data_IF_344354244399
#
_entry.id   IF_344354244399
#
_cell.length_a   1.000
_cell.length_b   1.000
_cell.length_c   1.000
_cell.angle_alpha   90.00
_cell.angle_beta   90.00
_cell.angle_gamma   90.00
#
_symmetry.space_group_name_H-M   'P 1'
#
loop_
_entity.id
_entity.type
_entity.pdbx_description
1 polymer ?
#
# COMPACT_ATOMS: atom_id res chain seq x y z
N UNK A 1 9.87 5.65 -56.33
CA UNK A 1 9.98 4.11 -55.72
C UNK A 1 11.05 3.37 -54.48
N UNK A 2 12.40 4.32 -55.02
CA UNK A 2 13.02 4.37 -53.88
C UNK A 2 12.93 4.51 -52.59
N UNK A 3 12.07 5.74 -51.83
CA UNK A 3 11.72 5.64 -50.85
C UNK A 3 10.77 4.69 -49.98
N UNK A 4 9.78 4.55 -50.81
CA UNK A 4 9.13 2.89 -50.48
C UNK A 4 9.87 1.67 -49.72
N UNK A 5 11.24 1.27 -50.86
CA UNK A 5 12.54 0.37 -50.26
C UNK A 5 12.51 1.02 -48.77
N UNK A 6 13.59 2.13 -49.03
CA UNK A 6 13.82 2.52 -47.52
C UNK A 6 12.74 2.70 -46.45
N UNK A 7 11.98 3.23 -46.77
CA UNK A 7 10.91 2.84 -45.62
C UNK A 7 10.58 1.30 -45.26
N UNK A 8 10.05 0.25 -46.22
CA UNK A 8 9.71 -0.75 -45.55
C UNK A 8 11.15 -1.61 -45.25
N UNK A 9 12.36 -1.40 -45.23
CA UNK A 9 13.35 -1.73 -44.63
C UNK A 9 13.52 -1.07 -43.30
N UNK A 10 13.49 0.18 -42.94
CA UNK A 10 13.31 0.73 -41.74
C UNK A 10 12.39 0.06 -40.45
N UNK A 11 11.13 -0.28 -41.30
CA UNK A 11 10.47 -0.84 -40.67
C UNK A 11 10.58 -2.27 -40.12
N UNK A 12 11.37 -2.79 -41.14
CA UNK A 12 11.68 -4.52 -40.62
C UNK A 12 13.06 -4.50 -39.64
N UNK A 13 13.76 -3.50 -40.20
CA UNK A 13 14.75 -3.48 -39.23
C UNK A 13 14.33 -3.20 -37.92
N UNK A 14 13.82 -1.69 -37.54
CA UNK A 14 12.86 -1.89 -35.98
C UNK A 14 12.03 -2.46 -35.41
N UNK A 15 11.30 -3.58 -35.98
CA UNK A 15 10.55 -5.04 -35.83
C UNK A 15 11.57 -5.68 -35.08
N UNK A 16 13.08 -5.88 -36.11
CA UNK A 16 14.24 -6.80 -35.79
C UNK A 16 14.71 -6.22 -34.13
N UNK A 17 15.21 -5.13 -34.12
CA UNK A 17 15.68 -4.47 -32.81
C UNK A 17 14.19 -5.13 -31.93
N UNK A 18 13.60 -4.59 -31.93
CA UNK A 18 12.27 -5.06 -30.76
C UNK A 18 11.98 -6.64 -30.45
N UNK A 19 12.15 -7.31 -31.37
CA UNK A 19 12.25 -8.94 -31.09
C UNK A 19 13.45 -9.29 -30.46
N UNK A 20 14.57 -8.43 -30.60
CA UNK A 20 16.02 -8.61 -30.11
C UNK A 20 15.91 -8.39 -28.75
N UNK A 21 15.47 -6.89 -28.80
CA UNK A 21 15.08 -6.11 -26.92
C UNK A 21 14.32 -7.40 -26.16
N UNK A 22 13.11 -7.55 -26.85
CA UNK A 22 12.52 -8.64 -26.09
C UNK A 22 13.08 -9.86 -25.55
N UNK A 23 13.83 -10.34 -26.66
CA UNK A 23 14.33 -11.65 -26.08
C UNK A 23 15.65 -11.70 -25.66
N UNK A 24 16.10 -10.69 -25.14
CA UNK A 24 17.14 -10.67 -24.00
C UNK A 24 16.77 -10.09 -23.03
N UNK A 25 15.77 -9.27 -23.09
CA UNK A 25 14.90 -8.65 -21.71
C UNK A 25 13.66 -9.77 -21.21
N UNK A 26 12.90 -10.60 -21.40
CA UNK A 26 11.92 -10.95 -21.24
C UNK A 26 11.82 -11.71 -19.91
N UNK A 27 13.00 -12.52 -19.99
CA UNK A 27 12.98 -13.03 -18.57
C UNK A 27 13.47 -12.07 -17.37
N UNK A 28 13.88 -10.84 -17.54
CA UNK A 28 13.56 -9.67 -16.30
C UNK A 28 12.97 -8.58 -16.65
N UNK A 29 11.80 -8.79 -17.19
CA UNK A 29 10.38 -8.25 -16.94
C UNK A 29 9.19 -9.32 -15.90
N UNK A 30 8.86 -7.79 -14.99
CA UNK A 30 7.95 -9.11 -13.98
C UNK A 30 6.81 -9.44 -14.10
N UNK A 31 6.52 -9.13 -15.25
CA UNK A 31 4.67 -9.56 -16.28
C UNK A 31 4.90 -9.56 -17.52
N UNK A 32 5.32 -10.21 -17.57
CA UNK A 32 5.34 -10.30 -19.40
C UNK A 32 4.12 -10.25 -20.01
N UNK A 33 3.80 -9.25 -20.41
CA UNK A 33 2.34 -9.10 -21.27
C UNK A 33 2.25 -10.15 -22.18
N UNK A 34 0.96 -10.60 -22.07
CA UNK A 34 0.86 -11.76 -22.95
C UNK A 34 1.41 -11.44 -24.36
N UNK A 35 2.03 -12.45 -25.03
CA UNK A 35 2.17 -12.50 -26.17
C UNK A 35 1.01 -12.16 -27.28
N UNK A 36 0.07 -12.48 -27.02
CA UNK A 36 -0.91 -12.12 -27.91
C UNK A 36 -1.07 -9.69 -27.54
N UNK A 37 -0.96 -9.63 -26.69
CA UNK A 37 -0.82 -8.48 -26.18
C UNK A 37 0.07 -7.13 -26.58
N UNK A 38 1.36 -7.94 -26.55
CA UNK A 38 2.40 -7.58 -27.29
C UNK A 38 2.47 -7.53 -28.72
N UNK A 39 1.93 -8.47 -29.35
CA UNK A 39 1.77 -8.63 -31.05
C UNK A 39 1.08 -7.87 -31.28
N UNK A 40 -0.50 -7.24 -30.61
CA UNK A 40 -1.14 -6.67 -31.16
C UNK A 40 -0.66 -4.94 -30.63
N UNK A 41 0.02 -5.08 -29.68
CA UNK A 41 0.97 -3.02 -29.61
C UNK A 41 2.03 -3.04 -30.79
N UNK A 42 2.40 -4.41 -31.11
CA UNK A 42 3.89 -4.02 -32.37
C UNK A 42 3.43 -4.11 -33.41
N UNK A 43 1.95 -4.78 -33.66
CA UNK A 43 1.40 -4.47 -35.15
C UNK A 43 1.10 -2.97 -35.07
N UNK A 44 -0.37 -2.30 -33.78
CA UNK A 44 -0.76 -1.10 -33.60
C UNK A 44 0.75 0.02 -34.27
N UNK A 45 2.25 -0.19 -33.40
CA UNK A 45 2.96 0.74 -33.68
C UNK A 45 3.21 0.52 -35.18
N UNK A 46 3.35 -0.35 -35.91
CA UNK A 46 3.73 -0.21 -37.63
C UNK A 46 2.93 -0.12 -38.53
N UNK A 47 1.34 -0.10 -37.94
CA UNK A 47 0.43 0.50 -38.84
C UNK A 47 0.22 1.94 -38.29
N UNK A 48 -0.04 2.41 -37.20
CA UNK A 48 -0.09 3.55 -36.64
C UNK A 48 1.24 4.58 -36.60
N UNK A 49 2.26 3.98 -37.24
CA UNK A 49 3.42 4.53 -37.14
C UNK A 49 3.31 5.44 -38.46
N UNK A 50 2.98 4.99 -39.50
CA UNK A 50 2.97 5.21 -40.95
C UNK A 50 1.81 6.25 -40.80
N UNK A 51 0.70 6.32 -40.39
CA UNK A 51 -0.05 7.34 -40.37
C UNK A 51 0.06 8.56 -39.77
N UNK A 52 0.69 8.45 -38.49
CA UNK A 52 1.01 9.50 -38.20
C UNK A 52 2.13 9.64 -38.67
N UNK A 53 3.18 9.23 -39.28
CA UNK A 53 4.62 9.86 -39.89
C UNK A 53 3.91 10.45 -41.08
N UNK A 54 3.19 10.30 -42.03
CA UNK A 54 2.26 10.60 -43.12
C UNK A 54 2.17 12.00 -42.79
N UNK A 55 0.87 12.20 -41.66
CA UNK A 55 0.55 13.34 -40.78
C UNK A 55 1.50 14.55 -40.61
N UNK A 56 2.54 13.89 -39.81
CA UNK A 56 3.42 14.39 -39.76
C UNK A 56 4.58 15.22 -40.86
N UNK A 57 4.42 14.15 -41.74
CA UNK A 57 5.21 14.60 -43.21
C UNK A 57 5.07 15.67 -43.56
N UNK A 58 3.44 16.08 -44.20
CA UNK A 58 2.24 16.59 -45.13
C UNK A 58 1.96 17.81 -44.28
N UNK A 59 2.35 17.60 -42.04
CA UNK A 59 2.62 19.13 -41.39
C UNK A 59 3.00 20.25 -42.49
N UNK A 60 2.72 21.15 -42.19
CA UNK A 60 3.72 22.34 -42.73
C UNK A 60 4.69 22.99 -41.90
N UNK A 61 4.24 22.66 -40.66
CA UNK A 61 4.43 22.82 -39.39
C UNK A 61 5.64 21.77 -38.50
N UNK A 62 6.92 21.71 -39.30
CA UNK A 62 7.90 19.90 -38.90
C UNK A 62 8.20 20.02 -37.59
N UNK A 63 8.15 21.56 -37.18
CA UNK A 63 9.16 22.28 -35.96
C UNK A 63 8.29 21.88 -34.48
N UNK A 64 7.33 22.00 -34.57
CA UNK A 64 6.20 21.74 -33.31
C UNK A 64 6.26 21.15 -32.62
N UNK A 65 6.60 19.40 -33.47
CA UNK A 65 6.41 18.40 -32.69
C UNK A 65 7.69 17.94 -32.04
N UNK A 66 8.95 18.47 -32.30
CA UNK A 66 10.13 18.14 -31.79
C UNK A 66 10.27 19.19 -30.64
N UNK A 67 10.14 20.63 -30.35
CA UNK A 67 10.65 21.05 -29.49
C UNK A 67 8.97 22.13 -28.96
N UNK A 68 8.22 21.16 -28.08
CA UNK A 68 7.20 22.04 -27.08
C UNK A 68 7.87 22.94 -26.39
N UNK A 69 8.26 24.30 -26.67
CA UNK A 69 9.09 24.70 -25.65
C UNK A 69 8.29 25.34 -24.60
N UNK A 70 7.10 24.27 -24.08
CA UNK A 70 6.17 24.61 -23.01
C UNK A 70 6.28 24.13 -21.73
N UNK A 71 7.79 22.81 -22.09
CA UNK A 71 8.60 22.47 -21.10
C UNK A 71 9.73 22.87 -20.37
N UNK A 72 9.21 24.20 -20.60
CA UNK A 72 9.97 25.58 -19.58
C UNK A 72 9.49 25.24 -18.68
N UNK A 73 9.38 25.17 -17.67
CA UNK A 73 8.59 24.56 -16.10
C UNK A 73 8.58 26.16 -16.00
N UNK A 74 6.74 26.98 -15.88
CA UNK A 74 6.68 28.02 -15.83
C UNK A 74 7.40 28.77 -14.85
N UNK A 75 7.89 29.84 -14.85
CA UNK A 75 8.56 30.59 -13.90
C UNK A 75 7.49 30.62 -12.94
N UNK A 76 7.70 30.44 -11.63
CA UNK A 76 6.89 30.41 -10.91
C UNK A 76 6.64 32.18 -10.26
N UNK A 77 5.19 32.07 -10.74
CA UNK A 77 4.77 33.23 -10.92
C UNK A 77 4.94 33.55 -9.53
N UNK A 78 5.05 35.06 -8.96
CA UNK A 78 4.38 35.06 -7.27
C UNK A 78 2.74 34.94 -6.42
N UNK A 79 2.76 33.63 -6.19
CA UNK A 79 1.69 33.25 -6.13
C UNK A 79 1.14 34.30 -4.99
N UNK A 80 -0.62 34.82 -5.52
CA UNK A 80 -1.15 35.63 -4.68
C UNK A 80 -1.70 35.21 -3.42
N UNK A 81 -1.17 35.87 -2.18
CA UNK A 81 -1.33 35.12 -0.83
C UNK A 81 -2.59 34.50 -0.25
N UNK A 82 -3.83 35.42 -1.42
CA UNK A 82 -5.36 34.67 -1.43
C UNK A 82 -5.42 33.32 -1.79
N UNK A 83 -4.59 33.54 -2.79
CA UNK A 83 -5.41 32.00 -3.56
C UNK A 83 -5.13 30.74 -2.72
N UNK A 84 -3.48 30.99 -1.62
CA UNK A 84 -2.86 30.13 -1.22
C UNK A 84 -4.12 29.74 -0.22
N UNK A 85 -4.47 31.30 0.91
CA UNK A 85 -5.23 31.08 1.48
C UNK A 85 -6.54 30.04 1.57
N UNK A 86 -7.09 30.75 0.40
CA UNK A 86 -8.31 30.23 -0.41
C UNK A 86 -7.99 28.85 -0.69
N UNK A 87 -7.03 28.53 -1.25
CA UNK A 87 -6.55 26.97 -1.50
C UNK A 87 -6.60 25.80 0.71
N UNK A 88 -5.92 26.56 1.18
CA UNK A 88 -5.75 25.87 2.56
C UNK A 88 -6.88 25.69 2.90
N UNK A 89 -7.85 26.93 2.79
CA UNK A 89 -9.39 26.76 3.76
C UNK A 89 -10.09 25.49 2.69
N UNK A 90 -10.17 25.42 1.50
CA UNK A 90 -10.77 24.45 0.92
C UNK A 90 -10.63 23.29 0.68
N UNK A 91 -9.14 22.85 1.08
CA UNK A 91 -8.32 21.47 1.32
C UNK A 91 -8.75 21.67 3.12
N UNK A 92 -8.69 21.95 3.45
CA UNK A 92 -9.57 21.69 5.12
C UNK A 92 -11.19 21.35 5.00
N UNK A 93 -11.52 22.00 4.39
CA UNK A 93 -13.31 21.79 4.07
C UNK A 93 -13.55 20.26 3.41
N UNK A 94 -12.54 20.31 1.86
CA UNK A 94 -12.75 18.81 1.57
C UNK A 94 -12.27 17.84 2.67
N UNK A 95 -11.05 17.65 3.60
CA UNK A 95 -10.95 17.24 4.64
C UNK A 95 -11.73 16.43 5.48
N UNK A 96 -12.49 17.86 5.96
CA UNK A 96 -13.60 17.81 6.94
C UNK A 96 -14.71 17.19 6.53
N UNK A 97 -14.91 17.10 5.26
CA UNK A 97 -16.17 16.36 4.34
C UNK A 97 -16.03 14.92 3.95
N UNK A 98 -14.79 14.70 3.96
CA UNK A 98 -14.39 12.88 3.39
C UNK A 98 -14.12 12.49 4.64
N UNK A 99 -13.94 13.03 6.17
CA UNK A 99 -13.67 12.22 7.17
C UNK A 99 -15.50 12.25 7.84
N UNK A 100 -16.52 12.87 7.70
CA UNK A 100 -17.91 12.80 7.59
C UNK A 100 -18.38 11.81 7.00
N UNK A 101 -17.97 11.17 5.25
CA UNK A 101 -18.12 10.50 4.47
C UNK A 101 -17.71 9.48 5.09
N UNK A 102 -16.18 9.33 5.55
CA UNK A 102 -15.52 8.06 6.42
C UNK A 102 -16.33 7.67 7.49
N UNK A 103 -16.58 8.24 8.89
CA UNK A 103 -17.69 8.31 9.64
C UNK A 103 -19.07 7.58 9.28
N UNK A 104 -19.75 8.33 8.26
CA UNK A 104 -21.28 7.25 7.95
C UNK A 104 -20.69 5.99 7.29
N UNK A 105 -19.74 5.65 6.45
CA UNK A 105 -19.76 5.39 6.34
C UNK A 105 -19.48 3.51 7.31
N UNK A 106 -18.64 3.86 8.23
CA UNK A 106 -17.97 3.38 9.55
C UNK A 106 -19.08 2.34 10.69
N UNK A 107 -20.16 4.09 10.49
CA UNK A 107 -21.24 3.54 11.21
C UNK A 107 -22.71 2.81 10.41
N UNK A 108 -22.31 2.46 8.88
CA UNK A 108 -23.04 2.07 8.30
C UNK A 108 -22.65 0.47 8.41
N UNK A 109 -21.34 -0.44 8.41
CA UNK A 109 -21.03 -1.47 8.52
C UNK A 109 -21.53 -2.15 9.54
N UNK A 110 -21.26 -3.72 9.20
CA UNK A 110 -22.12 -4.52 10.78
C UNK A 110 -21.11 -5.02 11.25
N UNK A 111 -22.15 -4.74 12.29
CA UNK A 111 -21.27 -4.46 14.22
C UNK A 111 -20.82 -6.36 13.76
N UNK A 112 -19.00 -5.49 14.70
CA UNK A 112 -18.15 -6.54 14.75
C UNK A 112 -18.14 -7.70 15.56
N UNK A 113 -18.31 -8.87 14.89
CA UNK A 113 -18.26 -10.39 15.75
C UNK A 113 -17.55 -10.71 16.51
N UNK A 114 -17.27 -11.81 17.28
CA UNK A 114 -16.20 -12.48 18.30
C UNK A 114 -15.05 -12.27 17.01
N UNK A 115 -14.93 -12.83 15.96
CA UNK A 115 -14.11 -13.00 15.25
C UNK A 115 -14.19 -12.21 13.87
N UNK A 116 -13.31 -11.64 13.32
CA UNK A 116 -13.21 -11.08 11.83
C UNK A 116 -12.03 -11.98 11.18
N UNK A 117 -12.35 -11.53 9.42
CA UNK A 117 -11.83 -12.77 8.31
C UNK A 117 -11.19 -11.29 7.80
N UNK A 118 -9.92 -11.14 7.71
CA UNK A 118 -9.22 -10.59 6.64
C UNK A 118 -8.79 -11.26 5.25
N UNK A 119 -9.00 -10.94 4.09
CA UNK A 119 -8.61 -11.61 2.76
C UNK A 119 -7.27 -11.18 2.44
N UNK A 120 -6.43 -11.89 2.36
CA UNK A 120 -5.48 -11.83 1.43
C UNK A 120 -4.67 -11.21 0.54
N UNK A 121 -3.90 -10.29 0.39
CA UNK A 121 -4.44 -9.46 -0.65
C UNK A 121 -2.25 -9.18 -1.28
N UNK A 122 -2.02 -9.12 -2.64
CA UNK A 122 -0.83 -8.78 -3.06
C UNK A 122 -0.75 -7.30 -2.83
N UNK A 123 0.32 -6.75 -3.24
CA UNK A 123 0.77 -5.04 -3.82
C UNK A 123 0.11 -4.15 -4.24
N UNK A 124 -0.66 -5.13 -5.01
CA UNK A 124 -1.48 -4.55 -6.31
C UNK A 124 -2.91 -5.32 -6.34
N UNK A 125 -3.14 -5.47 -4.67
CA UNK A 125 -4.77 -5.35 -4.00
C UNK A 125 -5.41 -6.62 -4.47
N UNK A 126 -4.60 -7.30 -5.41
CA UNK A 126 -5.32 -8.78 -5.87
C UNK A 126 -5.43 -9.76 -4.66
N UNK A 127 -6.16 -10.45 -4.62
CA UNK A 127 -6.71 -11.56 -3.95
C UNK A 127 -5.75 -12.73 -4.25
N UNK A 128 -5.06 -12.79 -2.78
CA UNK A 128 -4.52 -14.37 -2.57
C UNK A 128 -4.84 -15.16 -1.84
N UNK A 129 -4.34 -16.32 -1.76
CA UNK A 129 -5.12 -17.80 -1.38
C UNK A 129 -5.17 -17.61 0.53
N UNK A 130 -5.00 -16.71 1.15
CA UNK A 130 -4.71 -16.61 2.33
C UNK A 130 -6.41 -15.73 3.10
N UNK A 131 -6.66 -16.37 4.14
CA UNK A 131 -7.94 -16.16 4.45
C UNK A 131 -7.42 -16.24 6.13
N UNK A 132 -7.51 -14.61 6.83
CA UNK A 132 -6.85 -14.60 7.87
C UNK A 132 -8.06 -14.71 9.26
N UNK A 133 -7.96 -15.09 10.08
CA UNK A 133 -9.28 -15.32 11.34
C UNK A 133 -8.88 -14.53 12.38
N UNK A 134 -9.19 -13.48 13.06
CA UNK A 134 -8.11 -12.93 14.10
C UNK A 134 -9.67 -12.69 15.51
N UNK A 135 -9.32 -12.93 16.35
CA UNK A 135 -10.31 -12.85 17.56
C UNK A 135 -9.86 -11.44 17.31
N UNK A 136 -11.39 -10.55 17.72
CA UNK A 136 -11.62 -9.01 17.54
C UNK A 136 -10.41 -8.46 18.60
N UNK A 137 -11.03 -9.22 20.29
CA UNK A 137 -10.64 -8.99 21.53
C UNK A 137 -8.97 -8.68 21.01
N UNK A 138 -8.41 -9.64 20.67
CA UNK A 138 -6.87 -9.39 20.61
C UNK A 138 -6.60 -8.04 19.20
N UNK A 139 -7.28 -7.81 18.41
CA UNK A 139 -7.17 -6.79 17.57
C UNK A 139 -7.50 -5.28 18.44
N UNK A 140 -8.43 -5.34 19.25
CA UNK A 140 -8.17 -3.86 19.99
C UNK A 140 -7.10 -3.09 20.56
N UNK A 141 -6.21 -4.00 21.12
CA UNK A 141 -5.14 -3.25 21.42
C UNK A 141 -4.40 -3.07 20.93
N UNK A 142 -3.53 -3.92 19.93
CA UNK A 142 -2.98 -3.78 18.73
C UNK A 142 -3.21 -2.75 17.87
N UNK A 143 -4.14 -2.27 17.69
CA UNK A 143 -4.77 -1.14 17.02
C UNK A 143 -4.85 0.12 18.03
N UNK A 144 -5.38 -0.38 19.05
CA UNK A 144 -5.17 1.20 20.05
C UNK A 144 -3.67 1.29 20.32
N UNK A 145 -2.78 0.75 20.21
CA UNK A 145 -1.41 1.18 20.32
C UNK A 145 -0.47 1.56 19.16
N UNK A 146 -1.12 1.51 18.08
CA UNK A 146 -0.88 1.72 16.83
C UNK A 146 -1.48 3.36 16.68
N UNK A 147 -2.63 3.51 17.45
CA UNK A 147 -2.67 4.85 17.33
C UNK A 147 -2.28 5.87 18.30
N UNK A 148 -2.13 4.93 19.69
CA UNK A 148 -1.14 5.96 20.73
C UNK A 148 0.23 5.10 20.49
N UNK A 149 1.72 5.54 19.77
CA UNK A 149 2.38 5.16 19.78
C UNK A 149 3.23 5.98 21.15
N UNK A 150 4.02 5.27 22.10
CA UNK A 150 4.58 5.94 22.98
C UNK A 150 6.01 6.87 22.42
N UNK A 151 5.99 7.79 23.72
CA UNK A 151 6.62 8.51 22.84
C UNK A 151 8.10 7.95 22.94
N UNK A 152 8.84 8.29 21.46
CA UNK A 152 10.07 7.21 21.87
C UNK A 152 11.15 8.27 22.69
N UNK A 153 11.05 7.86 23.80
CA UNK A 153 12.40 8.34 24.67
C UNK A 153 13.96 7.71 24.15
N UNK A 154 14.54 9.32 23.84
CA UNK A 154 15.48 8.87 22.94
C UNK A 154 16.46 9.24 24.74
N UNK A 155 16.68 7.62 25.06
CA UNK A 155 17.65 7.97 26.62
C UNK A 155 18.95 8.83 25.40
N UNK A 156 19.25 9.97 25.62
CA UNK A 156 20.70 10.37 25.31
C UNK A 156 21.20 10.29 26.82
N UNK A 157 21.83 8.53 26.80
CA UNK A 157 22.77 8.37 28.10
C UNK A 157 23.60 7.29 28.10
N UNK A 158 24.72 7.75 26.72
CA UNK A 158 26.02 7.65 26.75
C UNK A 158 26.74 8.89 27.94
N UNK A 159 26.64 7.63 29.09
CA UNK A 159 27.51 8.95 30.47
C UNK A 159 27.38 6.85 30.98
N UNK A 160 28.79 6.47 31.06
CA UNK A 160 28.87 5.68 32.15
C UNK A 160 28.75 6.07 33.42
N UNK A 161 28.19 5.94 34.44
CA UNK A 161 28.80 6.11 35.56
C UNK A 161 27.80 4.91 36.48
N UNK A 162 28.71 4.16 37.37
CA UNK A 162 28.47 3.10 38.56
C UNK A 162 27.85 3.78 39.60
N UNK A 163 26.98 3.22 39.97
CA UNK A 163 27.11 2.76 41.33
C UNK A 163 26.18 1.47 41.82
N UNK A 164 26.20 0.76 42.72
CA UNK A 164 25.24 -0.28 43.41
C UNK A 164 23.99 0.12 44.12
N UNK A 165 23.33 -0.67 43.47
CA UNK A 165 22.49 -1.03 45.09
C UNK A 165 21.22 -0.21 45.56
N UNK A 166 20.39 -0.49 45.24
CA UNK A 166 18.96 -0.41 46.20
C UNK A 166 17.87 -1.45 46.00
N UNK A 167 17.07 -1.77 47.09
CA UNK A 167 16.48 -2.91 47.07
C UNK A 167 14.79 -2.56 46.96
N UNK A 168 14.05 -3.36 46.14
CA UNK A 168 12.38 -3.33 46.80
C UNK A 168 11.35 -2.06 46.60
N UNK A 169 10.11 -2.14 45.68
CA UNK A 169 9.06 -2.74 46.59
C UNK A 169 8.26 -3.04 45.83
N UNK A 170 6.94 -4.01 46.11
CA UNK A 170 5.94 -4.16 45.40
C UNK A 170 4.78 -3.35 45.71
N UNK A 171 4.32 -2.84 45.03
CA UNK A 171 2.39 -2.18 45.84
C UNK A 171 1.68 -2.66 44.71
N UNK A 172 0.73 -3.38 45.00
CA UNK A 172 -0.35 -4.00 44.80
C UNK A 172 -1.30 -2.29 44.28
N UNK A 173 -1.84 -2.48 43.27
CA UNK A 173 -2.84 -1.17 42.65
C UNK A 173 -3.92 -1.97 41.58
N UNK A 174 -4.66 -2.39 41.52
CA UNK A 174 -6.24 -2.96 40.61
C UNK A 174 -6.79 -1.17 40.78
N UNK A 175 -7.53 -1.50 38.95
CA UNK A 175 -8.28 -1.00 39.00
C UNK A 175 -9.26 0.54 38.47
N UNK A 176 -8.10 1.20 37.67
CA UNK A 176 -8.84 2.31 37.42
C UNK A 176 -8.65 2.48 35.82
N UNK A 177 -9.21 1.90 34.91
CA UNK A 177 -9.53 1.50 33.78
C UNK A 177 -10.28 2.34 32.55
N UNK A 178 -11.25 2.66 33.27
CA UNK A 178 -12.76 3.32 32.47
C UNK A 178 -13.07 4.68 32.72
N UNK A 179 -12.24 5.43 33.03
CA UNK A 179 -12.56 6.72 32.51
C UNK A 179 -11.66 7.74 31.67
N UNK A 180 -10.91 7.42 31.57
CA UNK A 180 -9.55 7.99 30.94
C UNK A 180 -9.57 7.75 29.28
N UNK A 181 -10.54 6.29 29.27
CA UNK A 181 -10.26 5.81 27.57
C UNK A 181 -11.47 6.41 26.69
N UNK A 182 -12.76 7.17 27.46
CA UNK A 182 -13.72 7.88 26.84
C UNK A 182 -13.43 9.33 26.57
N UNK A 183 -12.85 10.17 27.23
CA UNK A 183 -12.43 11.76 27.23
C UNK A 183 -11.30 12.05 25.96
N UNK A 184 -10.42 11.25 25.75
CA UNK A 184 -9.33 10.92 24.89
C UNK A 184 -9.58 11.24 23.39
N UNK A 185 -11.19 10.30 23.31
CA UNK A 185 -11.31 10.27 21.70
C UNK A 185 -12.06 11.49 20.81
N UNK A 186 -12.22 12.49 21.94
CA UNK A 186 -12.58 14.19 21.52
C UNK A 186 -11.10 14.97 21.23
N UNK A 187 -10.15 14.36 21.28
CA UNK A 187 -9.08 15.30 20.84
C UNK A 187 -8.46 15.62 19.38
N UNK A 188 -9.16 16.73 18.44
CA UNK A 188 -9.56 16.90 17.29
C UNK A 188 -8.05 16.83 16.73
N UNK A 189 -6.67 16.66 16.96
CA UNK A 189 -5.60 16.33 16.26
C UNK A 189 -5.50 15.18 16.27
N UNK A 190 -5.43 14.44 16.66
CA UNK A 190 -5.21 13.16 15.95
C UNK A 190 -5.16 13.13 14.19
N UNK A 191 -4.08 12.70 13.63
CA UNK A 191 -3.96 13.22 11.95
C UNK A 191 -5.55 11.83 11.77
N UNK A 192 -5.66 11.98 10.62
CA UNK A 192 -7.10 11.73 10.70
C UNK A 192 -6.53 9.87 9.64
N UNK A 193 -6.25 9.53 10.17
CA UNK A 193 -5.71 7.42 10.00
C UNK A 193 -7.00 6.42 9.89
N UNK A 194 -6.55 5.70 8.82
CA UNK A 194 -7.33 5.03 8.54
C UNK A 194 -7.67 4.07 9.85
N UNK A 195 -6.19 3.91 10.99
CA UNK A 195 -6.46 2.94 12.12
C UNK A 195 -7.44 3.06 12.81
N UNK A 196 -7.85 4.83 13.02
CA UNK A 196 -8.92 5.42 13.65
C UNK A 196 -10.66 4.96 13.60
N UNK A 197 -10.63 4.93 12.24
CA UNK A 197 -11.70 4.16 11.06
C UNK A 197 -11.90 2.55 12.04
N UNK A 198 -10.78 2.17 11.16
CA UNK A 198 -10.81 0.55 12.12
C UNK A 198 -10.88 -0.04 13.62
N UNK A 199 -10.63 1.39 14.31
CA UNK A 199 -10.62 1.01 15.42
C UNK A 199 -11.90 1.76 16.10
N UNK A 200 -12.72 2.72 15.65
CA UNK A 200 -14.24 2.99 15.99
C UNK A 200 -15.34 1.61 15.35
N UNK A 201 -14.60 0.63 14.46
CA UNK A 201 -15.83 0.02 13.60
C UNK A 201 -15.36 -1.17 15.08
N UNK A 202 -14.14 -1.71 15.11
CA UNK A 202 -13.89 -2.97 16.29
C UNK A 202 -14.66 -2.53 17.45
N UNK A 203 -14.74 -1.77 18.01
CA UNK A 203 -15.11 -0.90 19.16
C UNK A 203 -16.85 -1.07 19.12
N UNK A 204 -17.45 -1.45 18.04
CA UNK A 204 -18.95 -2.10 18.12
C UNK A 204 -19.05 -3.58 18.17
N UNK A 205 -17.94 -4.17 18.65
CA UNK A 205 -17.89 -5.52 18.70
C UNK A 205 -18.86 -5.90 20.09
N UNK A 206 -19.74 -7.32 19.55
CA UNK A 206 -20.60 -7.73 20.10
C UNK A 206 -19.72 -9.29 20.47
N UNK A 207 -19.17 -9.94 21.72
CA UNK A 207 -18.87 -11.34 21.72
C UNK A 207 -19.78 -11.99 22.00
N UNK A 208 -20.99 -11.39 22.10
CA UNK A 208 -21.93 -12.62 21.76
C UNK A 208 -22.40 -13.59 20.66
N UNK A 209 -21.77 -12.19 18.98
CA UNK A 209 -22.14 -12.15 18.12
C UNK A 209 -20.85 -13.60 17.24
N UNK A 210 -21.34 -14.86 17.09
CA UNK A 210 -20.32 -15.67 16.48
C UNK A 210 -19.66 -15.61 15.03
N UNK A 211 -20.58 -14.26 14.45
CA UNK A 211 -20.18 -14.17 13.31
C UNK A 211 -18.75 -13.54 12.91
N UNK A 212 -18.07 -14.50 11.98
CA UNK A 212 -16.81 -14.07 11.41
C UNK A 212 -17.29 -13.09 10.13
N UNK A 213 -16.69 -11.62 10.95
CA UNK A 213 -16.99 -10.23 9.62
C UNK A 213 -16.25 -10.29 8.45
N UNK A 214 -15.97 -10.13 7.81
CA UNK A 214 -15.13 -9.68 6.75
C UNK A 214 -14.63 -8.47 6.70
N UNK A 215 -13.31 -8.23 6.90
CA UNK A 215 -12.94 -6.84 6.61
C UNK A 215 -13.16 -6.21 5.39
N UNK A 216 -13.90 -4.79 5.30
CA UNK A 216 -14.27 -4.06 4.43
C UNK A 216 -12.42 -3.84 3.76
N UNK A 217 -13.03 -3.95 2.32
CA UNK A 217 -11.75 -3.35 1.09
C UNK A 217 -11.25 -2.15 1.34
N UNK A 218 -12.11 -1.42 1.46
CA UNK A 218 -11.65 0.35 2.11
C UNK A 218 -10.84 0.25 2.91
N UNK A 219 -10.50 -0.76 3.79
CA UNK A 219 -9.46 -0.48 4.58
C UNK A 219 -7.99 -1.04 4.04
N UNK A 220 -7.61 -0.59 3.38
CA UNK A 220 -6.18 -0.80 2.56
C UNK A 220 -5.37 -1.12 3.70
N UNK A 221 -4.70 0.01 4.62
CA UNK A 221 -4.16 -0.25 5.39
C UNK A 221 -3.96 -1.73 6.09
N UNK A 222 -5.04 -2.40 6.51
CA UNK A 222 -5.18 -3.49 7.53
C UNK A 222 -4.35 -4.51 7.20
N UNK A 223 -4.28 -4.54 5.86
CA UNK A 223 -2.70 -5.08 5.51
C UNK A 223 -1.62 -5.73 6.63
N UNK A 224 -1.34 -4.08 6.95
CA UNK A 224 -0.45 -4.04 8.14
C UNK A 224 -0.94 -4.56 9.61
N UNK A 225 -1.70 -4.28 9.77
CA UNK A 225 -2.75 -5.06 11.31
C UNK A 225 -2.31 -6.40 11.11
N UNK A 226 -3.00 -7.07 10.27
CA UNK A 226 -3.29 -8.65 9.75
C UNK A 226 -1.40 -9.25 10.01
N UNK A 227 -0.59 -8.33 9.21
CA UNK A 227 0.71 -9.43 9.38
C UNK A 227 1.14 -8.81 10.53
N UNK A 228 1.05 -8.00 11.49
CA UNK A 228 1.60 -7.05 12.66
C UNK A 228 1.07 -9.08 13.69
N UNK A 229 -0.34 -8.91 13.88
CA UNK A 229 -1.21 -9.86 14.51
C UNK A 229 -0.32 -11.77 14.51
N UNK A 230 0.08 -11.99 12.97
CA UNK A 230 0.73 -12.76 12.37
C UNK A 230 2.03 -13.13 12.87
N UNK A 231 2.72 -12.36 12.68
CA UNK A 231 3.94 -12.41 13.46
C UNK A 231 3.90 -12.46 14.84
N UNK A 232 3.24 -11.48 15.50
CA UNK A 232 2.96 -11.88 16.91
C UNK A 232 2.80 -13.01 17.19
N UNK A 233 2.20 -14.49 16.87
CA UNK A 233 1.77 -15.85 16.71
C UNK A 233 0.43 -15.58 16.91
N UNK A 234 -0.71 -14.49 16.93
CA UNK A 234 -2.18 -14.74 16.68
C UNK A 234 -2.78 -14.46 15.77
N UNK A 235 -3.63 -15.47 16.00
CA UNK A 235 -4.99 -16.20 14.87
C UNK A 235 -4.67 -17.30 13.81
N UNK A 236 -5.39 -17.48 13.06
CA UNK A 236 -5.88 -18.60 12.37
C UNK A 236 -5.46 -18.05 10.91
N UNK A 237 -5.03 -19.09 9.89
CA UNK A 237 -4.23 -18.70 8.44
C UNK A 237 -4.88 -19.95 7.67
N UNK A 238 -6.24 -19.78 6.96
CA UNK A 238 -6.89 -20.68 6.09
C UNK A 238 -6.51 -20.42 4.77
N UNK A 239 -5.43 -21.30 4.41
CA UNK A 239 -4.75 -21.31 3.15
C UNK A 239 -6.14 -22.14 2.06
N UNK A 240 -6.38 -21.59 1.32
CA UNK A 240 -7.49 -21.98 -0.21
C UNK A 240 -6.65 -22.75 -0.79
N UNK A 241 -5.52 -23.02 -0.95
CA UNK A 241 -4.64 -23.66 -2.03
C UNK A 241 -4.61 -25.18 -1.44
N UNK A 242 -4.19 -25.39 -0.13
CA UNK A 242 -3.93 -26.50 0.91
C UNK A 242 -5.43 -26.66 1.38
N UNK A 243 -6.68 -26.33 1.28
CA UNK A 243 -7.48 -26.44 1.90
C UNK A 243 -7.87 -26.77 3.40
N UNK A 244 -6.84 -25.82 4.19
CA UNK A 244 -5.99 -26.27 5.18
C UNK A 244 -5.92 -25.20 6.87
N UNK A 245 -6.33 -24.75 7.44
CA UNK A 245 -6.63 -24.07 8.60
C UNK A 245 -4.69 -23.89 9.31
N UNK A 246 -4.18 -23.46 9.43
CA UNK A 246 -3.20 -23.45 9.86
C UNK A 246 -2.91 -22.24 11.45
N UNK A 247 -2.61 -22.62 12.36
CA UNK A 247 -1.90 -21.69 13.43
C UNK A 247 -0.97 -20.60 12.81
N UNK A 248 -1.23 -19.15 13.11
CA UNK A 248 -0.72 -18.08 12.94
C UNK A 248 1.03 -18.15 13.41
N UNK A 249 1.14 -19.14 14.22
CA UNK A 249 3.15 -19.18 14.36
C UNK A 249 3.21 -20.39 13.52
N UNK A 250 2.82 -21.08 12.30
CA UNK A 250 3.32 -21.82 11.34
C UNK A 250 3.51 -21.45 10.32
N UNK A 251 3.01 -19.50 9.88
CA UNK A 251 3.19 -18.86 8.74
C UNK A 251 4.06 -18.19 8.87
N UNK A 252 4.70 -18.74 7.65
CA UNK A 252 6.29 -18.26 7.25
C UNK A 252 6.35 -16.83 7.12
N UNK A 253 6.88 -15.80 7.71
CA UNK A 253 7.14 -14.85 7.06
C UNK A 253 8.27 -14.49 6.71
N UNK A 254 8.37 -14.02 5.56
CA UNK A 254 9.58 -13.70 4.72
C UNK A 254 10.13 -12.09 4.24
N UNK A 255 11.07 -11.73 4.13
CA UNK A 255 11.15 -10.47 4.03
C UNK A 255 11.73 -10.87 2.45
N UNK A 256 10.87 -10.51 1.38
CA UNK A 256 11.27 -10.76 -0.06
C UNK A 256 11.44 -9.24 -0.95
N UNK A 257 12.82 -9.60 -1.41
CA UNK A 257 13.41 -8.09 -1.88
C UNK A 257 13.25 -8.05 -3.88
N UNK A 258 12.22 -6.69 -3.86
CA UNK A 258 12.43 -6.74 -5.45
C UNK A 258 12.42 -5.20 -5.87
N UNK A 259 12.91 -4.95 -7.00
CA UNK A 259 13.08 -3.36 -7.34
C UNK A 259 13.84 -2.33 -6.46
N UNK A 260 14.11 -2.52 -5.28
CA UNK A 260 14.25 -1.58 -4.26
C UNK A 260 13.48 -1.31 -3.41
N UNK A 261 12.61 -2.18 -3.57
CA UNK A 261 11.49 -2.51 -2.10
C UNK A 261 11.95 -3.76 -1.68
N UNK A 262 11.40 -3.50 -0.22
CA UNK A 262 11.44 -5.22 0.68
C UNK A 262 10.07 -5.24 0.78
N UNK A 263 9.57 -6.34 0.33
CA UNK A 263 7.68 -6.53 0.55
C UNK A 263 7.67 -7.81 1.70
N UNK A 264 7.21 -7.87 2.64
CA UNK A 264 7.15 -8.68 3.47
C UNK A 264 5.61 -10.04 3.15
N UNK A 265 6.13 -10.76 2.88
CA UNK A 265 5.72 -12.32 2.55
C UNK A 265 5.21 -13.27 3.31
N UNK A 266 3.73 -13.22 3.43
CA UNK A 266 3.32 -14.79 4.05
C UNK A 266 3.50 -16.00 3.23
N UNK A 267 3.60 -17.02 4.18
CA UNK A 267 3.84 -18.52 2.99
C UNK A 267 3.24 -19.17 4.45
N UNK A 268 2.16 -20.04 3.80
CA UNK A 268 1.95 -21.30 4.92
C UNK A 268 2.45 -22.46 4.39
N UNK A 269 2.68 -23.24 5.12
CA UNK A 269 3.26 -24.23 5.65
C UNK A 269 3.96 -25.29 4.15
N UNK A 270 3.30 -25.40 3.10
CA UNK A 270 3.20 -26.13 2.04
C UNK A 270 4.12 -24.95 1.21
N UNK A 271 4.29 -23.50 1.40
CA UNK A 271 5.05 -22.18 0.42
C UNK A 271 4.08 -21.54 -0.51
N UNK A 272 3.02 -21.75 -0.38
CA UNK A 272 1.76 -21.21 -0.78
C UNK A 272 1.88 -20.09 -0.39
N UNK A 273 2.15 -18.52 -1.12
CA UNK A 273 1.42 -17.39 -0.88
C UNK A 273 0.22 -16.89 -0.29
N UNK A 274 0.59 -16.38 0.91
CA UNK A 274 -1.03 -16.03 1.50
C UNK A 274 -1.29 -14.13 1.56
N UNK A 275 -0.12 -13.69 1.85
CA UNK A 275 -0.01 -12.58 1.77
C UNK A 275 1.18 -11.53 0.93
N UNK A 276 1.17 -10.45 0.74
CA UNK A 276 1.84 -9.70 0.30
C UNK A 276 1.64 -8.41 0.54
N UNK A 277 2.64 -7.70 1.71
CA UNK A 277 3.08 -5.99 1.67
C UNK A 277 3.99 -5.20 1.34
N UNK A 278 3.48 -3.95 1.15
CA UNK A 278 4.88 -3.12 1.30
C UNK A 278 5.58 -3.10 2.94
N UNK A 279 6.89 -2.95 2.57
CA UNK A 279 7.48 -3.18 4.04
C UNK A 279 8.47 -1.90 4.25
N UNK A 280 9.33 -2.14 2.88
CA UNK A 280 10.43 -0.55 2.97
C UNK A 280 10.88 -0.17 1.36
N UNK A 281 11.05 0.86 1.10
CA UNK A 281 10.80 1.36 -0.34
C UNK A 281 12.90 2.19 -0.25
N UNK A 282 13.91 1.44 -0.67
CA UNK A 282 15.08 2.10 -0.75
C UNK A 282 15.04 3.18 -2.05
N UNK A 283 14.99 4.42 -1.61
CA UNK A 283 15.50 4.90 -2.76
C UNK A 283 17.09 4.79 -3.51
N UNK A 284 17.21 4.03 -4.45
CA UNK A 284 18.45 4.13 -4.65
C UNK A 284 19.33 5.62 -5.33
N UNK A 285 20.10 6.04 -4.56
CA UNK A 285 20.89 7.23 -4.58
C UNK A 285 21.52 6.89 -5.92
N UNK A 286 20.83 8.15 -6.68
CA UNK A 286 22.06 8.63 -8.43
C UNK A 286 23.43 8.37 -8.15
N UNK A 287 24.20 7.73 -8.59
CA UNK A 287 25.05 7.80 -8.55
C UNK A 287 25.52 8.96 -9.55
N UNK A 288 25.50 10.32 -9.14
CA UNK A 288 26.14 11.00 -10.67
C UNK A 288 27.44 10.94 -11.29
#
# INVERSE_FOLDING_TARGET
>A
MYLFNFYFSIGIFSAFVFVGYWWLYKDRVDIPASLNLMLIRATAYIFVWPVLFWKWFKSEDKTRFITEPELVAPEQRPVDPNIVKNSARNAEREAQTLHQEWLSFVDTLPQCGSHIMYKGTDIYGERLDGRFIFETADLLPLVFDKLNPKPVSFDDTDSANDSLDAECEASDGEAEIDSQTSSWVNTPNLPNTQEHYIHRWLRTYDPALFVCNVVPTSFDRFEYIAADMIEAGKGQVHCKSCDTVYDASDIKAVDGGQGGWILGELYCPSDHLLARRKKIHFMRARSN
#
